data_IF_744433722782
#
_entry.id   IF_744433722782
#
_cell.length_a   1.000
_cell.length_b   1.000
_cell.length_c   1.000
_cell.angle_alpha   90.00
_cell.angle_beta   90.00
_cell.angle_gamma   90.00
#
_symmetry.space_group_name_H-M   'P 1'
#
loop_
_entity.id
_entity.type
_entity.pdbx_description
1 polymer ?
#
# COMPACT_ATOMS: atom_id res chain seq x y z
N UNK A 1 -38.76 -38.60 -5.19
CA UNK A 1 -37.78 -39.27 -3.95
C UNK A 1 -37.23 -38.03 -3.33
N UNK A 2 -37.01 -38.20 -2.37
CA UNK A 2 -37.15 -36.93 -1.33
C UNK A 2 -35.41 -37.38 -0.42
N UNK A 3 -34.37 -37.11 -0.51
CA UNK A 3 -33.32 -37.39 0.41
C UNK A 3 -33.44 -35.85 1.14
N UNK A 4 -32.88 -36.91 2.70
CA UNK A 4 -32.56 -36.16 4.09
C UNK A 4 -31.41 -35.99 4.44
N UNK A 5 -30.54 -34.26 4.36
CA UNK A 5 -29.11 -34.45 5.09
C UNK A 5 -29.64 -34.69 6.56
N UNK A 6 -28.82 -36.01 7.23
CA UNK A 6 -29.15 -36.09 8.63
C UNK A 6 -27.74 -35.11 9.61
N UNK A 7 -26.74 -35.09 8.88
CA UNK A 7 -25.64 -33.84 9.24
C UNK A 7 -24.87 -33.33 8.86
N UNK A 8 -24.22 -32.18 8.67
CA UNK A 8 -22.96 -31.59 7.80
C UNK A 8 -22.37 -31.10 8.77
N UNK A 9 -20.56 -31.90 8.56
CA UNK A 9 -19.54 -31.03 8.97
C UNK A 9 -18.89 -30.37 8.13
N UNK A 10 -18.97 -29.12 7.75
CA UNK A 10 -18.20 -27.90 6.96
C UNK A 10 -16.92 -27.62 7.62
N UNK A 11 -16.17 -27.25 6.27
CA UNK A 11 -14.77 -26.87 6.47
C UNK A 11 -14.85 -25.77 5.78
N UNK A 12 -13.81 -24.64 5.88
CA UNK A 12 -13.69 -23.47 4.99
C UNK A 12 -12.06 -22.77 5.27
N UNK A 13 -11.89 -22.30 4.02
CA UNK A 13 -10.76 -21.62 4.04
C UNK A 13 -11.28 -20.05 3.79
N UNK A 14 -10.83 -18.96 4.47
CA UNK A 14 -10.73 -17.62 4.12
C UNK A 14 -9.81 -16.77 2.95
N UNK A 15 -10.18 -16.27 2.36
CA UNK A 15 -9.11 -15.43 1.14
C UNK A 15 -9.29 -13.50 1.62
N UNK A 16 -8.50 -12.90 1.37
CA UNK A 16 -8.83 -11.75 1.29
C UNK A 16 -9.69 -11.11 -0.01
N UNK A 17 -10.63 -10.72 0.08
CA UNK A 17 -11.86 -9.87 -0.49
C UNK A 17 -10.81 -8.45 -0.80
N UNK A 18 -9.93 -8.86 -2.36
CA UNK A 18 -9.04 -7.47 -2.76
C UNK A 18 -9.79 -7.08 -3.64
N UNK A 19 -9.75 -5.66 -4.27
CA UNK A 19 -10.14 -5.22 -5.28
C UNK A 19 -9.31 -5.25 -6.50
N UNK A 20 -10.94 -5.79 -7.61
CA UNK A 20 -10.60 -6.42 -9.19
C UNK A 20 -9.42 -5.20 -9.57
N UNK A 21 -8.65 -5.53 -10.16
CA UNK A 21 -8.22 -4.17 -11.37
C UNK A 21 -8.49 -4.36 -12.99
N UNK A 22 -8.48 -3.85 -13.87
CA UNK A 22 -8.94 -3.50 -15.11
C UNK A 22 -8.84 -5.23 -15.85
N UNK A 23 -8.19 -6.03 -15.27
CA UNK A 23 -8.20 -7.38 -15.75
C UNK A 23 -9.19 -8.02 -15.50
N UNK A 24 -9.53 -7.97 -14.32
CA UNK A 24 -10.79 -8.49 -13.87
C UNK A 24 -10.36 -9.75 -13.17
N UNK A 25 -8.88 -9.30 -12.75
CA UNK A 25 -8.23 -10.49 -11.58
C UNK A 25 -7.66 -9.44 -10.28
N UNK A 26 -7.89 -9.99 -9.13
CA UNK A 26 -7.51 -9.20 -8.22
C UNK A 26 -5.96 -9.82 -7.74
N UNK A 27 -4.98 -9.42 -7.74
CA UNK A 27 -3.74 -9.23 -6.86
C UNK A 27 -3.85 -10.09 -5.94
N UNK A 28 -3.18 -11.36 -5.93
CA UNK A 28 -3.00 -12.45 -4.60
C UNK A 28 -1.95 -11.91 -4.76
N UNK A 29 -1.07 -11.39 -4.58
CA UNK A 29 0.55 -11.72 -4.30
C UNK A 29 0.54 -9.80 -4.00
N UNK A 30 1.67 -10.29 -3.08
CA UNK A 30 2.55 -8.66 -2.27
C UNK A 30 3.26 -8.31 -3.81
N UNK A 31 3.04 -7.38 -4.05
CA UNK A 31 4.00 -6.53 -5.50
C UNK A 31 5.47 -6.23 -5.28
N UNK A 32 5.74 -6.45 -3.43
CA UNK A 32 7.56 -6.30 -3.42
C UNK A 32 7.85 -7.67 -2.93
N UNK A 33 7.24 -8.15 -2.20
CA UNK A 33 8.22 -9.42 -1.84
C UNK A 33 7.49 -10.71 -2.36
N UNK A 34 6.48 -11.10 -3.26
CA UNK A 34 6.00 -12.03 -4.01
C UNK A 34 5.60 -13.36 -3.51
N UNK A 35 4.93 -12.82 -2.16
CA UNK A 35 4.08 -14.04 -1.02
C UNK A 35 2.86 -13.74 -1.33
N UNK A 36 1.99 -14.43 -1.40
CA UNK A 36 0.33 -14.25 -0.92
C UNK A 36 -0.10 -13.54 0.16
N UNK A 37 -1.42 -12.78 -0.26
CA UNK A 37 -1.84 -12.55 0.96
C UNK A 37 -2.26 -12.86 2.48
N UNK A 38 -2.66 -14.24 1.92
CA UNK A 38 -2.96 -15.18 2.52
C UNK A 38 -1.90 -16.03 3.64
N UNK A 39 -0.52 -15.49 3.10
CA UNK A 39 0.67 -15.73 3.90
C UNK A 39 0.89 -14.33 4.54
N UNK A 40 2.33 -14.38 4.91
CA UNK A 40 3.15 -13.08 5.80
C UNK A 40 4.25 -13.10 4.81
N UNK A 41 5.02 -12.20 5.12
CA UNK A 41 5.84 -11.47 4.25
C UNK A 41 7.20 -11.96 4.79
N UNK A 42 8.07 -12.01 4.05
CA UNK A 42 9.81 -12.75 4.69
C UNK A 42 10.00 -12.79 6.42
N UNK A 43 9.99 -11.21 6.59
CA UNK A 43 10.19 -10.99 7.93
C UNK A 43 9.16 -11.36 9.35
N UNK A 44 8.16 -11.81 8.91
CA UNK A 44 7.06 -12.39 10.19
C UNK A 44 6.29 -13.57 10.01
N UNK A 45 6.18 -14.16 11.17
CA UNK A 45 6.59 -15.60 11.67
C UNK A 45 4.71 -15.60 11.33
N UNK A 46 3.96 -14.89 11.97
CA UNK A 46 2.00 -15.28 11.82
C UNK A 46 1.50 -14.31 11.08
N UNK A 47 0.16 -14.49 10.48
CA UNK A 47 -0.57 -13.89 9.53
C UNK A 47 -1.16 -13.10 10.81
N UNK A 48 -2.16 -11.90 10.16
CA UNK A 48 -2.74 -11.06 10.78
C UNK A 48 -2.32 -9.86 11.74
N UNK A 49 -2.36 -10.10 12.93
CA UNK A 49 -1.51 -9.16 13.68
C UNK A 49 -0.43 -8.47 13.50
N UNK A 50 0.58 -9.54 13.06
CA UNK A 50 2.18 -9.40 12.89
C UNK A 50 2.45 -9.02 11.77
N UNK A 51 1.56 -9.26 10.70
CA UNK A 51 1.63 -8.90 9.29
C UNK A 51 0.51 -8.65 8.58
N UNK A 52 -0.04 -7.15 8.83
CA UNK A 52 -1.41 -6.36 8.51
C UNK A 52 -1.78 -6.45 7.40
N UNK A 53 -2.34 -6.53 6.71
CA UNK A 53 -2.19 -5.92 4.53
C UNK A 53 -2.90 -4.30 5.00
N UNK A 54 -1.78 -3.92 4.03
CA UNK A 54 -2.36 -1.87 4.12
C UNK A 54 -2.55 -2.08 2.52
N UNK A 55 -4.00 -1.24 2.32
CA UNK A 55 -4.66 -1.50 1.06
C UNK A 55 -4.55 -0.18 0.09
N UNK A 56 -3.75 0.40 -0.83
CA UNK A 56 -3.38 1.43 -1.37
C UNK A 56 -4.98 2.26 -1.67
N UNK A 57 -5.05 3.56 -1.18
CA UNK A 57 -6.09 4.65 -1.43
C UNK A 57 -5.58 5.29 -2.64
N UNK A 58 -6.49 5.45 -4.11
CA UNK A 58 -6.43 6.49 -5.36
C UNK A 58 -5.72 5.02 -6.14
N UNK A 59 -4.89 4.04 -5.53
CA UNK A 59 -4.88 2.60 -6.58
C UNK A 59 -4.78 1.05 -6.08
N UNK A 60 -4.95 0.19 -6.75
CA UNK A 60 -5.57 -0.58 -6.52
C UNK A 60 -4.70 -2.40 -5.99
N UNK A 61 -3.13 -0.85 -6.02
CA UNK A 61 -2.44 -2.01 -5.58
C UNK A 61 -2.15 -1.88 -3.59
N UNK A 62 -2.18 -3.26 -3.64
CA UNK A 62 -1.77 -3.91 -1.59
C UNK A 62 -0.10 -4.36 -1.58
N UNK A 63 0.08 -4.34 -0.24
CA UNK A 63 1.35 -4.37 0.28
C UNK A 63 0.73 -4.91 1.33
N UNK A 64 1.74 -6.35 2.09
CA UNK A 64 2.09 -6.59 3.21
C UNK A 64 2.33 -5.03 4.08
N UNK A 65 2.25 -4.95 5.12
CA UNK A 65 3.00 -3.79 6.03
C UNK A 65 4.40 -3.38 6.02
N UNK A 66 4.68 -4.86 6.54
CA UNK A 66 6.50 -4.72 6.50
C UNK A 66 7.37 -3.98 5.33
N UNK A 67 6.74 -4.88 4.04
CA UNK A 67 7.09 -4.73 2.71
C UNK A 67 6.94 -3.17 2.69
N UNK A 68 5.37 -2.51 2.60
CA UNK A 68 5.25 -0.91 1.89
C UNK A 68 6.26 0.29 2.90
N UNK A 69 6.70 -0.44 4.35
CA UNK A 69 7.30 0.23 5.21
C UNK A 69 8.46 0.50 4.46
N UNK A 70 8.79 -0.52 4.46
CA UNK A 70 10.67 -1.14 4.02
C UNK A 70 10.43 0.02 2.60
N UNK A 71 9.73 -0.63 1.88
CA UNK A 71 9.86 0.29 0.65
C UNK A 71 9.97 2.07 0.77
N UNK A 72 9.00 2.79 1.46
CA UNK A 72 8.84 4.12 1.98
C UNK A 72 9.88 4.86 3.01
N UNK A 73 11.07 3.81 3.71
CA UNK A 73 11.86 4.07 4.27
C UNK A 73 13.63 4.47 3.26
N UNK A 74 13.02 4.16 1.98
CA UNK A 74 14.14 3.94 0.80
C UNK A 74 13.93 5.67 0.22
N UNK A 75 14.86 6.67 0.09
CA UNK A 75 15.02 8.28 -0.65
C UNK A 75 14.57 7.94 -2.02
N UNK A 76 14.60 6.69 -2.38
CA UNK A 76 14.61 6.35 -3.85
C UNK A 76 12.76 6.17 -4.37
N UNK A 77 12.33 5.95 -3.25
CA UNK A 77 10.92 5.55 -3.35
C UNK A 77 10.20 6.88 -3.90
N UNK A 78 10.73 7.79 -3.46
CA UNK A 78 9.77 9.77 -3.49
C UNK A 78 8.12 9.48 -3.30
N UNK A 79 7.94 8.44 -2.02
CA UNK A 79 6.47 8.21 -1.57
C UNK A 79 5.95 7.84 -2.54
N UNK A 80 5.82 7.15 -3.72
CA UNK A 80 5.68 6.08 -4.79
C UNK A 80 4.97 4.54 -4.69
N UNK A 81 4.21 4.62 -5.13
CA UNK A 81 3.65 3.55 -5.55
C UNK A 81 4.82 2.33 -6.05
N UNK A 82 5.39 0.91 -5.87
CA UNK A 82 6.39 0.51 -6.19
C UNK A 82 5.47 -0.19 -7.78
N UNK A 83 4.40 0.18 -7.56
CA UNK A 83 3.69 -0.72 -8.91
C UNK A 83 3.90 0.08 -9.85
N UNK A 84 2.53 1.67 -9.63
CA UNK A 84 2.05 2.12 -10.58
C UNK A 84 2.85 3.82 -10.51
N UNK A 85 3.65 3.98 -9.78
CA UNK A 85 4.08 5.36 -9.00
C UNK A 85 3.70 6.83 -9.28
N UNK A 86 2.17 6.02 -8.81
CA UNK A 86 1.13 7.04 -8.06
C UNK A 86 1.88 7.85 -6.37
N UNK A 87 1.36 8.72 -6.36
CA UNK A 87 2.10 8.88 -4.91
C UNK A 87 1.22 7.97 -3.76
N UNK A 88 1.69 7.08 -2.94
CA UNK A 88 1.33 6.29 -2.25
C UNK A 88 0.35 6.32 -1.17
N UNK A 89 -0.85 6.60 -0.80
CA UNK A 89 -1.69 6.74 0.54
C UNK A 89 -2.43 5.49 0.64
N UNK A 90 -2.42 5.33 1.78
CA UNK A 90 -3.11 4.09 2.36
C UNK A 90 -4.85 3.84 2.79
N UNK A 91 -5.81 2.97 2.86
CA UNK A 91 -6.91 3.37 3.22
C UNK A 91 -6.56 2.23 4.88
N UNK A 92 -6.64 3.85 5.98
CA UNK A 92 -6.84 3.02 7.14
C UNK A 92 -8.22 2.22 7.65
N UNK A 93 -7.79 0.61 7.85
CA UNK A 93 -8.56 0.10 8.33
C UNK A 93 -8.91 0.22 9.83
N UNK A 94 -9.97 -0.25 10.45
CA UNK A 94 -10.12 0.01 12.02
C UNK A 94 -9.18 -1.23 12.37
N UNK A 95 -8.76 -1.79 13.40
CA UNK A 95 -8.43 -2.52 14.26
C UNK A 95 -7.21 -3.43 13.39
N UNK A 96 -6.71 -3.30 12.06
CA UNK A 96 -5.80 -3.83 11.71
C UNK A 96 -4.17 -3.29 11.90
N UNK A 97 -3.05 -3.79 12.46
CA UNK A 97 -1.51 -3.88 12.80
C UNK A 97 -1.77 -3.23 14.10
N UNK A 98 -0.58 -3.37 14.14
CA UNK A 98 0.13 -2.45 15.26
C UNK A 98 -0.31 -0.84 15.15
N UNK A 99 -0.69 -0.27 16.32
CA UNK A 99 -0.33 1.80 16.87
C UNK A 99 0.82 1.78 15.87
N UNK A 100 1.52 1.16 16.43
CA UNK A 100 3.36 1.83 16.31
C UNK A 100 3.91 1.86 14.97
N UNK A 101 3.58 0.83 14.04
CA UNK A 101 4.04 0.62 12.71
C UNK A 101 3.04 1.33 11.91
N UNK A 102 1.71 1.03 12.30
CA UNK A 102 0.70 2.09 11.52
C UNK A 102 1.21 3.96 11.38
N UNK A 103 1.75 4.46 12.54
CA UNK A 103 2.19 6.09 12.79
C UNK A 103 3.57 5.88 11.87
N UNK A 104 4.52 4.97 12.16
CA UNK A 104 6.01 5.06 11.55
C UNK A 104 5.70 5.39 9.35
N UNK A 105 4.47 4.49 9.63
CA UNK A 105 4.37 4.28 8.02
C UNK A 105 3.21 5.73 7.45
N UNK A 106 2.31 6.71 8.57
CA UNK A 106 1.86 7.61 8.15
C UNK A 106 3.45 8.67 8.49
N UNK A 107 3.90 8.38 9.06
CA UNK A 107 5.13 9.50 9.14
C UNK A 107 5.95 9.64 8.01
N UNK A 108 6.51 8.71 7.31
CA UNK A 108 7.13 8.31 6.05
C UNK A 108 6.26 8.97 4.85
N UNK A 109 4.94 8.52 4.75
CA UNK A 109 4.17 9.44 3.96
C UNK A 109 4.13 10.63 3.46
N UNK A 110 3.73 11.38 4.67
CA UNK A 110 3.87 12.59 5.60
C UNK A 110 5.11 13.67 4.88
N UNK A 111 6.37 12.66 5.58
CA UNK A 111 7.77 13.35 5.14
C UNK A 111 7.50 13.10 3.70
N UNK A 112 7.48 12.02 2.71
CA UNK A 112 7.33 12.17 1.42
C UNK A 112 6.76 13.63 0.54
N UNK A 113 5.83 13.40 1.24
CA UNK A 113 4.44 14.30 0.76
C UNK A 113 4.99 16.17 1.48
N UNK A 114 5.27 16.64 2.20
CA UNK A 114 6.29 17.61 2.86
C UNK A 114 7.68 17.74 1.40
N UNK A 115 8.53 16.66 1.21
CA UNK A 115 9.44 16.56 0.48
C UNK A 115 8.77 17.34 -1.17
N UNK A 116 7.95 16.97 -1.32
CA UNK A 116 7.61 16.99 -2.95
C UNK A 116 6.89 19.05 -3.05
N UNK A 117 6.31 18.81 -1.51
CA UNK A 117 5.54 20.55 -2.04
C UNK A 117 6.95 21.46 -1.83
N UNK A 118 7.94 21.19 -0.99
CA UNK A 118 9.29 22.28 -1.41
C UNK A 118 9.45 21.60 -2.59
N UNK A 119 9.80 20.98 -3.00
CA UNK A 119 10.39 20.46 -4.85
C UNK A 119 9.42 21.14 -5.84
N UNK A 120 8.15 21.38 -5.45
CA UNK A 120 6.92 21.96 -6.38
C UNK A 120 7.60 23.86 -6.32
N UNK A 121 7.59 24.07 -4.84
CA UNK A 121 7.69 25.49 -4.39
C UNK A 121 8.85 26.43 -4.99
N UNK A 122 10.10 25.63 -4.81
CA UNK A 122 11.43 25.77 -5.42
C UNK A 122 11.57 25.95 -7.16
N UNK A 123 10.51 24.96 -7.82
CA UNK A 123 10.69 24.68 -9.43
C UNK A 123 9.78 25.95 -9.88
N UNK A 124 8.95 26.46 -9.29
CA UNK A 124 7.56 27.38 -9.45
C UNK A 124 8.53 28.44 -9.24
N UNK A 125 9.49 28.82 -8.60
CA UNK A 125 10.45 30.35 -8.24
C UNK A 125 11.19 30.02 -9.08
N UNK A 126 11.66 29.01 -9.71
CA UNK A 126 12.81 29.06 -10.84
C UNK A 126 12.39 29.31 -12.11
N UNK A 127 11.13 29.28 -12.42
CA UNK A 127 10.24 29.21 -13.73
C UNK A 127 10.13 30.82 -13.72
N UNK A 128 10.09 31.73 -12.40
CA UNK A 128 9.57 32.61 -12.45
C UNK A 128 10.85 33.64 -12.71
N UNK A 129 11.68 33.44 -12.07
CA UNK A 129 13.18 33.95 -12.29
C UNK A 129 13.90 34.00 -13.99
N UNK A 130 13.32 32.85 -14.60
CA UNK A 130 13.52 32.66 -16.08
C UNK A 130 12.44 33.22 -16.96
N UNK A 131 11.33 33.24 -16.45
CA UNK A 131 10.01 33.96 -17.39
C UNK A 131 10.75 36.25 -17.04
N UNK A 132 11.03 36.28 -15.61
CA UNK A 132 11.72 37.60 -15.67
C UNK A 132 12.45 37.62 -16.49
N UNK A 133 13.75 37.12 -16.79
CA UNK A 133 14.97 37.30 -17.91
C UNK A 133 15.06 37.14 -18.57
N UNK A 134 13.88 37.05 -19.49
CA UNK A 134 13.61 36.55 -21.30
C UNK A 134 12.79 37.49 -21.10
N UNK A 135 12.21 38.71 -20.38
CA UNK A 135 11.40 39.92 -20.65
C UNK A 135 12.31 41.31 -21.00
N UNK A 136 13.28 41.32 -20.14
CA UNK A 136 14.25 42.46 -20.31
C UNK A 136 15.56 41.89 -21.76
#
# INVERSE_FOLDING_TARGET
>A
MKVQVLEWNAVASWHWDLKVDDSGVADELCGICRVPFDGTCPSCKYPGTDCPLILGDGCTHNFHLHCILKWLEQDTSKGLCPMCRQVFVYKRIKNMGTSEELHNLQVLIEGHKAMRERENEENEFDSFEDDVRMTD
#
